data_IF_511977934101
#
_entry.id   IF_511977934101
#
_cell.length_a   1.000
_cell.length_b   1.000
_cell.length_c   1.000
_cell.angle_alpha   90.00
_cell.angle_beta   90.00
_cell.angle_gamma   90.00
#
_symmetry.space_group_name_H-M   'P 1'
#
loop_
_entity.id
_entity.type
_entity.pdbx_description
1 polymer ?
#
# COMPACT_ATOMS: atom_id res chain seq x y z
N UNK A 1 -27.31 28.29 -19.52
CA UNK A 1 -26.91 27.12 -19.46
C UNK A 1 -26.77 26.32 -18.35
N UNK A 2 -27.59 25.04 -18.05
CA UNK A 2 -26.81 24.29 -16.88
C UNK A 2 -26.55 22.92 -17.19
N UNK A 3 -25.05 22.75 -17.30
CA UNK A 3 -24.70 20.89 -17.83
C UNK A 3 -25.33 20.57 -16.86
N UNK A 4 -26.06 19.59 -17.15
CA UNK A 4 -26.67 18.17 -16.38
C UNK A 4 -25.18 17.42 -16.29
N UNK A 5 -25.28 17.45 -14.98
CA UNK A 5 -24.03 16.18 -14.56
C UNK A 5 -24.19 15.18 -13.69
N UNK A 6 -24.11 13.87 -13.91
CA UNK A 6 -25.06 12.95 -13.39
C UNK A 6 -24.12 12.40 -11.99
N UNK A 7 -23.05 13.28 -11.77
CA UNK A 7 -22.67 13.22 -10.29
C UNK A 7 -22.03 14.38 -10.12
N UNK A 8 -22.42 15.02 -9.40
CA UNK A 8 -21.80 15.92 -8.58
C UNK A 8 -20.61 15.69 -7.65
N UNK A 9 -20.03 16.63 -7.70
CA UNK A 9 -18.30 16.08 -6.81
C UNK A 9 -17.66 14.60 -6.75
N UNK A 10 -17.31 14.22 -7.59
CA UNK A 10 -16.04 13.29 -8.07
C UNK A 10 -15.16 13.59 -6.93
N UNK A 11 -14.79 13.35 -6.14
CA UNK A 11 -13.18 13.66 -5.23
C UNK A 11 -12.66 11.90 -5.20
N UNK A 12 -11.39 12.18 -5.18
CA UNK A 12 -10.27 11.04 -4.95
C UNK A 12 -10.50 10.56 -3.67
N UNK A 13 -11.35 9.44 -2.80
CA UNK A 13 -10.68 9.22 -1.28
C UNK A 13 -9.61 8.87 -1.18
N UNK A 14 -8.63 8.66 -2.04
CA UNK A 14 -7.09 7.70 -2.17
C UNK A 14 -5.92 9.15 -1.35
N UNK A 15 -5.17 8.72 -0.84
CA UNK A 15 -3.86 9.82 -0.47
C UNK A 15 -3.47 9.34 -1.83
N UNK A 16 -2.67 10.87 -2.04
CA UNK A 16 -1.48 10.72 -2.87
C UNK A 16 -0.23 10.93 -1.94
N UNK A 17 0.03 11.32 -1.55
CA UNK A 17 1.33 11.42 -0.43
C UNK A 17 1.27 10.63 1.16
N UNK A 18 2.25 10.47 1.34
CA UNK A 18 2.37 10.26 3.20
C UNK A 18 2.24 11.33 4.18
N UNK A 19 1.30 10.48 5.28
CA UNK A 19 1.30 11.61 6.16
C UNK A 19 2.50 11.92 6.98
N UNK A 20 3.52 10.80 6.79
CA UNK A 20 4.49 10.69 7.60
C UNK A 20 5.65 12.15 7.38
N UNK A 21 6.45 12.89 8.16
CA UNK A 21 7.74 13.28 8.08
C UNK A 21 8.97 12.03 8.09
N UNK A 22 8.50 11.24 8.33
CA UNK A 22 9.67 10.24 8.84
C UNK A 22 10.80 10.21 6.88
N UNK A 23 12.06 10.43 6.70
CA UNK A 23 12.66 10.54 5.40
C UNK A 23 12.68 8.93 5.01
N UNK A 24 12.53 8.25 5.38
CA UNK A 24 12.88 6.72 5.21
C UNK A 24 11.85 6.48 4.33
N UNK A 25 10.50 6.90 5.19
CA UNK A 25 8.93 6.53 4.38
C UNK A 25 8.78 7.14 3.28
N UNK A 26 9.23 8.31 3.24
CA UNK A 26 9.03 8.84 2.16
C UNK A 26 10.36 8.34 0.57
N UNK A 27 11.26 7.95 1.07
CA UNK A 27 11.90 7.13 -0.23
C UNK A 27 11.56 6.17 -0.36
N UNK A 28 11.15 5.15 0.73
CA UNK A 28 10.11 4.16 0.43
C UNK A 28 9.57 4.36 -0.92
N UNK A 29 8.75 4.87 -0.64
CA UNK A 29 7.36 5.86 -1.47
C UNK A 29 7.92 6.38 -2.82
N UNK A 30 9.19 6.88 -2.91
CA UNK A 30 9.59 6.96 -4.01
C UNK A 30 10.21 5.99 -5.11
N UNK A 31 10.45 5.24 -4.62
CA UNK A 31 11.04 3.95 -4.59
C UNK A 31 10.13 2.88 -5.08
N UNK A 32 9.00 3.13 -4.73
CA UNK A 32 7.51 2.37 -5.31
C UNK A 32 6.98 2.84 -5.99
N UNK A 33 6.78 4.57 -5.89
CA UNK A 33 6.43 4.73 -7.50
C UNK A 33 6.97 4.82 -8.44
N UNK A 34 8.40 4.43 -8.53
CA UNK A 34 9.02 4.26 -9.66
C UNK A 34 8.80 2.94 -10.56
N UNK A 35 8.76 1.70 -9.47
CA UNK A 35 8.43 0.52 -9.52
C UNK A 35 7.03 0.35 -9.62
N UNK A 36 6.08 0.85 -9.53
CA UNK A 36 4.82 0.92 -9.57
C UNK A 36 3.77 2.26 -10.11
N UNK A 37 4.56 2.35 -11.68
CA UNK A 37 3.99 3.43 -12.32
C UNK A 37 2.47 4.19 -12.25
N UNK A 38 1.57 2.96 -12.05
CA UNK A 38 0.06 2.85 -12.05
C UNK A 38 -1.17 4.10 -12.42
N UNK A 39 -1.25 3.37 -13.68
CA UNK A 39 -2.49 3.19 -14.16
C UNK A 39 -3.61 3.90 -13.43
N UNK A 40 -3.03 5.25 -13.09
CA UNK A 40 -4.52 6.44 -13.41
C UNK A 40 -4.13 7.05 -15.01
N UNK A 41 -3.76 6.51 -15.91
CA UNK A 41 -4.26 6.71 -16.85
C UNK A 41 -4.83 5.30 -17.39
N UNK A 42 -6.13 4.95 -17.20
CA UNK A 42 -6.69 4.52 -18.13
C UNK A 42 -6.73 5.64 -19.84
N UNK A 43 -6.06 5.42 -20.67
CA UNK A 43 -6.79 6.37 -21.64
C UNK A 43 -7.62 6.56 -21.59
N UNK A 44 -8.82 7.73 -21.80
CA UNK A 44 -10.25 6.79 -22.01
C UNK A 44 -10.24 6.33 -23.34
N UNK A 45 -11.11 5.53 -24.00
CA UNK A 45 -11.16 5.03 -24.68
C UNK A 45 -10.88 5.44 -26.46
N UNK A 46 -10.08 5.37 -26.99
CA UNK A 46 -10.30 5.97 -28.18
C UNK A 46 -11.57 5.87 -28.67
N UNK A 47 -12.53 6.94 -28.37
CA UNK A 47 -13.59 7.40 -28.98
C UNK A 47 -13.33 8.28 -30.20
N UNK A 48 -13.31 6.93 -31.26
CA UNK A 48 -13.01 7.48 -33.05
C UNK A 48 -13.58 9.22 -33.17
N UNK A 49 -13.03 10.08 -33.29
CA UNK A 49 -13.64 11.19 -33.64
C UNK A 49 -12.54 11.54 -34.80
N UNK A 50 -12.40 11.45 -35.36
CA UNK A 50 -11.08 12.76 -36.31
C UNK A 50 -12.00 13.43 -37.26
N UNK A 51 -12.46 14.93 -36.36
CA UNK A 51 -12.45 15.66 -37.15
C UNK A 51 -11.04 16.46 -37.98
N UNK A 52 -10.79 16.25 -38.90
CA UNK A 52 -9.94 17.32 -39.74
C UNK A 52 -10.95 18.79 -39.51
N UNK A 53 -10.18 19.94 -39.16
CA UNK A 53 -10.81 21.19 -39.56
C UNK A 53 -9.80 21.93 -39.43
N UNK A 54 -8.18 22.06 -40.67
CA UNK A 54 -8.30 23.14 -40.35
C UNK A 54 -8.42 23.93 -41.35
N UNK A 55 -8.72 25.49 -41.42
CA UNK A 55 -8.09 25.67 -42.01
C UNK A 55 -7.77 27.44 -41.50
N UNK A 56 -6.92 27.82 -42.59
CA UNK A 56 -6.09 28.93 -42.33
C UNK A 56 -6.93 30.61 -41.98
N UNK A 57 -5.79 31.14 -41.45
CA UNK A 57 -5.23 32.46 -41.32
C UNK A 57 -4.72 32.72 -40.20
N UNK A 58 -3.29 33.82 -40.43
CA UNK A 58 -2.44 34.15 -39.88
C UNK A 58 -0.99 33.93 -39.47
N UNK A 59 -0.40 34.93 -40.02
CA UNK A 59 1.09 34.94 -40.27
C UNK A 59 2.30 34.45 -39.49
N UNK A 60 3.13 34.13 -39.56
CA UNK A 60 4.29 34.27 -38.88
C UNK A 60 5.56 35.56 -39.33
N UNK A 61 6.06 35.62 -38.01
CA UNK A 61 7.60 36.32 -37.60
C UNK A 61 8.06 36.14 -36.90
N UNK A 62 8.98 35.32 -36.16
CA UNK A 62 10.18 35.75 -35.39
C UNK A 62 10.79 34.28 -35.09
N UNK A 63 11.44 34.32 -36.01
CA UNK A 63 13.52 33.16 -35.96
C UNK A 63 13.27 31.95 -35.19
N UNK A 64 13.77 30.98 -35.60
CA UNK A 64 13.92 29.44 -35.51
C UNK A 64 15.26 29.11 -34.46
N UNK A 65 14.28 28.52 -33.82
CA UNK A 65 15.02 27.32 -32.61
C UNK A 65 15.28 25.98 -33.09
N UNK A 66 15.89 25.81 -34.27
CA UNK A 66 16.27 24.79 -34.42
C UNK A 66 15.53 23.63 -34.29
N UNK A 67 15.20 22.70 -35.55
CA UNK A 67 14.54 21.52 -35.47
C UNK A 67 15.77 20.58 -34.86
N UNK A 68 16.43 20.53 -34.77
CA UNK A 68 17.67 19.60 -34.86
C UNK A 68 17.64 19.46 -33.19
N UNK A 69 17.72 21.33 -32.60
CA UNK A 69 17.91 21.21 -30.92
C UNK A 69 16.55 20.53 -29.89
N UNK A 70 15.33 20.53 -30.79
CA UNK A 70 14.24 19.79 -30.78
C UNK A 70 14.15 18.26 -31.12
N UNK A 71 14.72 17.45 -32.06
CA UNK A 71 15.17 15.97 -32.30
C UNK A 71 16.20 15.60 -31.06
N UNK A 72 17.20 16.59 -31.12
CA UNK A 72 18.24 16.24 -30.02
C UNK A 72 17.35 16.01 -28.67
N UNK A 73 16.58 16.81 -28.01
CA UNK A 73 15.64 16.84 -26.80
C UNK A 73 14.95 15.78 -26.48
N UNK A 74 14.56 15.85 -28.12
CA UNK A 74 13.56 14.49 -28.10
C UNK A 74 13.96 13.06 -27.90
N UNK A 75 15.53 12.64 -28.62
CA UNK A 75 16.05 11.19 -28.80
C UNK A 75 16.51 11.35 -27.27
N UNK A 76 17.19 12.61 -26.37
CA UNK A 76 17.44 12.19 -24.81
C UNK A 76 16.31 12.34 -23.93
N UNK A 77 15.16 12.34 -24.15
CA UNK A 77 13.62 12.21 -24.19
C UNK A 77 13.55 10.88 -24.12
N UNK A 78 13.62 10.26 -25.13
CA UNK A 78 13.40 8.76 -25.80
C UNK A 78 14.25 7.80 -24.67
N UNK A 79 15.82 8.42 -25.11
CA UNK A 79 16.94 7.73 -24.66
C UNK A 79 16.68 7.25 -23.06
N UNK A 80 16.31 8.41 -22.16
CA UNK A 80 16.09 8.83 -21.16
C UNK A 80 14.90 8.00 -20.85
N UNK A 81 13.42 8.21 -21.03
CA UNK A 81 12.57 7.08 -21.09
C UNK A 81 12.39 5.48 -21.24
N UNK A 82 13.30 4.86 -22.03
CA UNK A 82 13.65 3.60 -22.59
C UNK A 82 14.47 3.25 -21.47
N UNK A 83 15.62 4.20 -20.85
CA UNK A 83 16.72 3.91 -19.78
C UNK A 83 15.78 3.35 -18.85
N UNK A 84 14.89 4.35 -18.27
CA UNK A 84 13.87 4.27 -17.34
C UNK A 84 12.78 3.33 -17.34
N UNK A 85 12.88 2.52 -18.55
CA UNK A 85 11.68 1.36 -18.66
C UNK A 85 11.94 -0.22 -18.36
N UNK A 86 13.47 0.43 -17.85
CA UNK A 86 13.72 -1.52 -17.99
C UNK A 86 13.93 -2.12 -16.18
N UNK A 87 13.72 -0.80 -15.41
CA UNK A 87 13.27 -1.45 -13.72
C UNK A 87 11.78 -1.14 -13.52
N UNK A 88 10.84 -0.65 -14.53
CA UNK A 88 9.57 -0.43 -14.19
C UNK A 88 8.72 -2.45 -13.86
N UNK A 89 7.74 -1.99 -13.18
CA UNK A 89 6.96 -3.36 -13.08
C UNK A 89 5.38 -3.15 -12.98
N UNK A 90 4.90 -3.91 -13.74
CA UNK A 90 3.44 -3.12 -13.78
C UNK A 90 2.57 -4.28 -12.94
N UNK A 91 3.09 -4.50 -11.91
CA UNK A 91 2.62 -5.51 -10.75
C UNK A 91 1.73 -5.02 -9.96
N UNK A 92 0.42 -5.67 -9.73
CA UNK A 92 -0.63 -5.39 -8.78
C UNK A 92 0.15 -5.23 -7.13
N UNK A 93 0.79 -5.99 -7.09
CA UNK A 93 1.72 -6.21 -5.75
C UNK A 93 2.16 -4.88 -5.36
N UNK A 94 3.16 -4.41 -6.04
CA UNK A 94 3.80 -3.02 -5.85
C UNK A 94 2.45 -1.94 -5.72
N UNK A 95 1.82 -1.73 -6.51
CA UNK A 95 0.73 -0.86 -6.58
C UNK A 95 -0.21 -0.58 -4.82
N UNK A 96 -0.25 -2.04 -4.41
CA UNK A 96 -1.21 -2.31 -3.31
C UNK A 96 -0.42 -1.97 -1.99
N UNK A 97 1.05 -2.14 -2.38
CA UNK A 97 2.26 -2.12 -1.31
C UNK A 97 2.25 -0.14 -1.13
N UNK A 98 2.83 0.49 -2.69
CA UNK A 98 2.32 1.95 -2.38
C UNK A 98 1.58 2.60 -1.75
N UNK A 99 -0.16 2.17 -1.88
CA UNK A 99 -1.07 2.42 -1.74
C UNK A 99 -1.14 2.15 -0.09
N UNK A 100 -0.23 0.96 0.76
CA UNK A 100 -0.27 0.90 1.95
C UNK A 100 1.03 1.99 2.48
N UNK A 101 1.56 2.24 2.16
CA UNK A 101 2.62 3.21 2.31
C UNK A 101 2.00 4.41 3.32
N UNK A 102 0.93 4.88 1.91
CA UNK A 102 0.66 5.96 2.27
C UNK A 102 -0.38 6.35 3.25
N UNK A 103 -0.78 5.17 3.81
CA UNK A 103 -2.26 5.10 4.65
C UNK A 103 -1.12 5.64 6.16
N UNK A 104 -2.25 6.38 6.90
CA UNK A 104 -2.19 6.21 8.18
C UNK A 104 -1.41 5.28 9.33
N UNK A 105 -0.88 5.91 10.75
CA UNK A 105 -0.67 4.87 11.18
C UNK A 105 -1.89 3.44 11.79
N UNK A 106 -2.60 4.19 12.06
CA UNK A 106 -4.37 3.40 13.05
C UNK A 106 -4.61 2.65 11.47
N UNK A 107 -4.54 2.74 10.38
CA UNK A 107 -4.67 1.68 8.90
C UNK A 107 -3.52 0.76 8.93
N UNK A 108 -2.83 1.09 9.04
CA UNK A 108 -1.47 -0.12 9.43
C UNK A 108 -0.88 -0.68 10.99
N UNK A 109 -1.83 -1.53 11.03
CA UNK A 109 -2.26 -2.36 12.67
C UNK A 109 -0.95 -3.39 12.25
N UNK A 110 -0.40 -3.07 13.66
CA UNK A 110 0.70 -4.17 14.02
C UNK A 110 0.37 -5.78 13.93
N UNK A 111 1.13 -6.48 13.64
CA UNK A 111 0.92 -8.50 13.20
C UNK A 111 1.89 -8.88 14.15
N UNK A 112 1.37 -9.86 15.05
CA UNK A 112 2.24 -10.88 15.84
C UNK A 112 2.55 -11.74 14.86
N UNK A 113 3.83 -12.70 15.50
CA UNK A 113 4.47 -13.41 14.85
C UNK A 113 3.59 -15.00 14.93
N UNK A 114 2.74 -14.86 16.12
CA UNK A 114 1.75 -15.33 16.18
C UNK A 114 0.08 -15.58 14.88
N UNK A 115 0.18 -14.43 14.23
CA UNK A 115 -0.92 -14.43 13.61
C UNK A 115 -0.25 -14.91 12.05
N UNK A 116 0.87 -14.21 11.73
CA UNK A 116 1.87 -14.55 10.87
C UNK A 116 1.95 -16.13 10.58
N UNK A 117 2.52 -17.01 11.68
CA UNK A 117 2.46 -18.22 11.83
C UNK A 117 0.74 -19.26 11.38
N UNK A 118 -0.22 -18.39 12.11
CA UNK A 118 -1.38 -18.27 12.02
C UNK A 118 -2.26 -18.31 10.57
N UNK A 119 -1.76 -18.06 9.57
CA UNK A 119 -1.88 -17.81 8.13
C UNK A 119 -0.90 -17.92 7.24
N UNK A 120 0.05 -18.45 7.26
CA UNK A 120 0.93 -18.61 6.54
C UNK A 120 1.51 -19.97 6.82
N UNK A 121 1.14 -20.61 7.88
CA UNK A 121 1.59 -22.14 8.59
C UNK A 121 0.71 -22.87 9.15
N UNK A 122 -0.48 -22.71 8.85
CA UNK A 122 -1.75 -23.77 9.25
C UNK A 122 -1.36 -25.06 8.61
N UNK A 123 -2.27 -26.57 8.58
CA UNK A 123 -1.84 -27.42 8.32
C UNK A 123 -2.31 -27.40 6.92
N UNK A 124 -3.55 -26.63 6.55
CA UNK A 124 -4.48 -26.47 5.35
C UNK A 124 -3.34 -25.23 4.62
N UNK A 125 -2.68 -24.22 5.13
CA UNK A 125 -2.52 -22.94 4.26
C UNK A 125 -0.21 -23.40 3.92
N UNK A 126 0.00 -24.66 4.74
CA UNK A 126 1.69 -24.56 4.99
C UNK A 126 2.12 -24.68 3.67
N UNK A 127 1.12 -25.95 2.79
CA UNK A 127 1.43 -26.52 1.69
C UNK A 127 1.26 -25.28 0.40
N UNK A 128 0.63 -24.49 0.69
CA UNK A 128 0.30 -22.99 -0.21
C UNK A 128 1.21 -21.94 0.10
N UNK A 129 2.35 -21.72 1.13
CA UNK A 129 3.24 -20.53 1.30
C UNK A 129 4.28 -21.05 1.96
N UNK A 130 4.91 -22.15 1.19
CA UNK A 130 6.07 -22.88 1.33
C UNK A 130 7.03 -21.98 0.52
N UNK A 131 8.41 -21.73 0.76
CA UNK A 131 9.11 -20.75 0.12
C UNK A 131 8.66 -19.39 -0.19
N UNK A 132 7.76 -18.74 0.16
CA UNK A 132 7.06 -17.18 0.20
C UNK A 132 7.40 -16.50 1.06
N UNK A 133 7.46 -15.23 0.66
CA UNK A 133 8.23 -14.28 1.38
C UNK A 133 7.07 -13.12 2.17
N UNK A 134 6.70 -13.19 3.54
CA UNK A 134 5.81 -12.84 3.72
C UNK A 134 6.23 -11.38 4.24
N UNK A 135 4.80 -10.85 3.42
CA UNK A 135 5.47 -8.74 3.47
C UNK A 135 4.01 -8.16 4.55
N UNK A 136 4.37 -6.95 5.29
CA UNK A 136 3.68 -6.93 6.09
C UNK A 136 4.22 -5.37 5.86
N UNK A 137 3.08 -4.52 5.46
CA UNK A 137 3.43 -3.06 5.61
C UNK A 137 2.95 -2.39 6.89
N UNK A 138 4.10 -2.54 7.43
CA UNK A 138 3.30 -2.59 9.24
C UNK A 138 4.56 -2.78 10.13
N UNK A 139 4.19 -2.86 11.41
CA UNK A 139 5.11 -3.53 12.50
C UNK A 139 4.60 -4.61 12.75
N UNK A 140 5.81 -5.74 12.71
CA UNK A 140 5.93 -7.37 13.37
C UNK A 140 6.10 -7.18 15.39
N UNK A 141 5.51 -7.56 15.63
CA UNK A 141 5.44 -7.91 16.93
C UNK A 141 5.62 -9.19 17.19
N UNK A 142 6.61 -9.20 18.56
CA UNK A 142 6.37 -11.01 19.70
C UNK A 142 5.24 -11.19 20.23
N UNK A 143 5.16 -12.40 20.29
CA UNK A 143 4.19 -13.00 21.35
C UNK A 143 5.13 -14.59 21.82
N UNK A 144 4.61 -14.14 23.08
CA UNK A 144 5.54 -15.12 23.72
C UNK A 144 4.58 -16.22 23.89
N UNK A 145 3.57 -16.46 23.65
CA UNK A 145 2.57 -17.89 23.75
C UNK A 145 2.92 -18.60 22.68
N UNK A 146 3.07 -18.41 21.33
CA UNK A 146 3.69 -19.13 21.00
C UNK A 146 5.31 -19.35 21.14
N UNK A 147 5.36 -20.88 21.62
CA UNK A 147 6.91 -21.01 21.88
C UNK A 147 7.63 -21.48 20.74
N UNK A 148 7.50 -22.37 19.86
CA UNK A 148 8.09 -22.30 18.57
C UNK A 148 7.51 -21.74 17.49
N UNK A 149 8.94 -21.54 16.66
CA UNK A 149 8.42 -20.39 15.37
C UNK A 149 9.32 -21.38 13.95
N UNK A 150 8.38 -21.89 13.48
CA UNK A 150 8.71 -22.38 12.18
C UNK A 150 9.98 -20.97 11.28
N UNK A 151 10.76 -21.71 10.38
CA UNK A 151 11.61 -21.02 9.78
C UNK A 151 10.70 -19.81 8.76
N UNK A 152 10.49 -18.30 8.99
CA UNK A 152 10.15 -17.77 8.25
C UNK A 152 11.04 -17.11 7.29
N UNK A 153 10.49 -16.49 6.14
CA UNK A 153 11.11 -15.03 5.59
C UNK A 153 9.76 -13.97 5.48
N UNK A 154 10.18 -12.45 6.77
CA UNK A 154 8.97 -11.89 6.69
C UNK A 154 10.05 -10.42 6.13
N UNK A 155 9.46 -9.66 5.50
CA UNK A 155 9.70 -8.62 5.10
C UNK A 155 8.52 -7.05 5.85
N UNK A 156 9.14 -6.87 6.28
CA UNK A 156 7.93 -5.51 6.81
C UNK A 156 8.89 -4.30 7.48
N UNK A 157 8.36 -2.94 7.80
CA UNK A 157 8.55 -1.68 7.67
C UNK A 157 9.50 -2.10 9.07
N UNK A 158 8.68 -2.67 10.30
CA UNK A 158 9.81 -2.77 11.78
C UNK A 158 9.25 -3.60 12.49
N UNK A 159 10.25 -3.75 13.16
CA UNK A 159 10.42 -5.31 13.74
C UNK A 159 10.68 -4.76 15.15
N UNK A 160 10.22 -5.28 16.44
CA UNK A 160 10.34 -5.39 17.41
C UNK A 160 11.64 -5.90 17.85
N UNK A 161 12.57 -5.50 19.22
CA UNK A 161 13.62 -6.19 19.13
C UNK A 161 13.59 -7.82 19.18
N UNK A 162 12.61 -8.67 20.14
CA UNK A 162 12.46 -9.27 20.64
C UNK A 162 11.91 -10.44 19.64
N UNK A 163 10.95 -9.72 18.77
CA UNK A 163 10.34 -10.57 17.06
C UNK A 163 11.82 -10.73 16.27
N UNK A 164 12.31 -10.15 16.36
CA UNK A 164 13.64 -10.33 15.35
C UNK A 164 14.66 -11.14 16.15
N UNK A 165 14.80 -10.94 17.35
CA UNK A 165 15.50 -12.14 17.43
C UNK A 165 15.58 -13.88 17.61
N UNK A 166 13.87 -13.78 17.74
CA UNK A 166 12.91 -14.89 17.56
C UNK A 166 12.95 -15.26 16.11
N UNK A 167 12.82 -14.56 15.19
CA UNK A 167 12.97 -14.84 13.85
C UNK A 167 14.28 -14.95 13.58
N UNK A 168 15.23 -14.69 14.06
CA UNK A 168 16.67 -15.01 13.47
C UNK A 168 17.31 -16.39 14.11
N UNK A 169 17.02 -16.41 15.33
CA UNK A 169 17.29 -17.85 16.63
C UNK A 169 16.15 -19.18 16.05
N UNK A 170 15.13 -18.71 15.18
CA UNK A 170 14.75 -19.63 14.16
C UNK A 170 15.08 -20.63 13.07
N UNK A 171 16.54 -19.66 12.62
CA UNK A 171 17.20 -19.53 11.24
C UNK A 171 15.89 -18.92 9.94
N UNK A 172 14.78 -18.03 10.59
CA UNK A 172 14.17 -17.38 9.69
C UNK A 172 14.97 -15.90 9.14
N UNK A 173 14.07 -15.25 8.08
CA UNK A 173 15.15 -13.85 7.49
C UNK A 173 14.34 -12.49 8.11
N UNK A 174 14.70 -11.69 8.64
CA UNK A 174 13.74 -10.68 8.86
C UNK A 174 14.08 -9.37 8.01
N UNK A 175 13.74 -9.27 6.92
CA UNK A 175 13.92 -8.32 5.84
C UNK A 175 13.02 -7.14 5.91
N UNK A 176 14.26 -6.11 5.57
CA UNK A 176 13.54 -4.76 5.28
C UNK A 176 12.73 -4.43 3.44
N UNK A 177 11.45 -3.84 3.76
CA UNK A 177 10.80 -3.58 2.51
C UNK A 177 11.49 -3.06 1.26
N UNK A 178 12.76 -2.77 1.37
CA UNK A 178 13.57 -2.05 0.57
C UNK A 178 14.67 -3.45 -0.05
N UNK A 179 15.31 -4.31 0.59
CA UNK A 179 15.89 -5.68 0.60
C UNK A 179 14.90 -6.65 0.22
N UNK A 180 12.99 -6.26 0.01
CA UNK A 180 12.38 -7.21 -0.76
C UNK A 180 12.35 -6.67 -2.22
N UNK A 181 12.61 -5.59 -2.58
CA UNK A 181 11.99 -4.56 -3.63
C UNK A 181 13.21 -5.54 -4.42
N UNK A 182 14.75 -5.56 -3.96
CA UNK A 182 15.98 -5.44 -4.81
C UNK A 182 16.00 -7.27 -5.49
N UNK A 183 15.32 -8.17 -4.36
CA UNK A 183 15.09 -9.56 -4.46
C UNK A 183 13.73 -9.73 -5.54
N UNK A 184 12.90 -9.28 -5.03
CA UNK A 184 11.42 -9.40 -5.93
C UNK A 184 11.17 -8.32 -6.29
N UNK A 185 11.35 -7.62 -7.36
CA UNK A 185 11.31 -6.44 -7.94
C UNK A 185 9.63 -6.35 -8.15
N UNK A 186 9.24 -8.01 -8.67
CA UNK A 186 7.27 -8.05 -9.29
C UNK A 186 6.66 -8.43 -8.18
N UNK A 187 7.23 -8.92 -7.24
CA UNK A 187 6.02 -8.84 -6.31
C UNK A 187 6.05 -10.99 -5.91
N UNK A 188 6.90 -11.50 -7.13
CA UNK A 188 6.76 -12.89 -7.26
C UNK A 188 7.44 -13.87 -5.97
N UNK A 189 5.93 -14.68 -5.49
CA UNK A 189 6.43 -15.84 -3.84
C UNK A 189 6.12 -14.92 -2.99
N UNK A 190 5.80 -13.82 -2.67
CA UNK A 190 5.36 -13.16 -1.77
C UNK A 190 4.14 -13.06 -1.32
N UNK A 191 3.63 -12.94 -0.16
CA UNK A 191 2.52 -13.22 0.78
C UNK A 191 1.95 -12.15 1.61
N UNK A 192 1.40 -10.88 0.81
CA UNK A 192 0.99 -10.09 1.04
C UNK A 192 -0.23 -9.72 2.62
N UNK A 193 0.32 -10.25 3.72
CA UNK A 193 -0.31 -9.58 4.37
C UNK A 193 -0.77 -8.28 5.31
N UNK A 194 -1.88 -8.12 6.41
CA UNK A 194 -2.73 -7.10 6.98
C UNK A 194 -2.68 -7.28 8.01
N UNK A 195 -2.82 -6.79 9.20
CA UNK A 195 -3.26 -6.77 10.22
C UNK A 195 -4.64 -6.60 10.03
N UNK A 196 -5.22 -6.87 11.87
CA UNK A 196 -6.55 -6.93 12.05
C UNK A 196 -6.29 -5.41 12.62
N UNK A 197 -7.16 -5.15 11.37
CA UNK A 197 -7.55 -3.18 11.46
C UNK A 197 -9.13 -3.27 13.03
N UNK A 198 -9.84 -4.12 13.21
CA UNK A 198 -10.76 -4.36 14.04
C UNK A 198 -10.62 -4.59 15.46
N UNK A 199 -9.35 -4.76 16.17
CA UNK A 199 -9.22 -5.01 17.08
C UNK A 199 -9.07 -4.15 18.12
N UNK A 200 -9.32 -2.81 18.24
CA UNK A 200 -9.53 -1.79 18.85
C UNK A 200 -11.00 -1.41 19.27
N UNK A 201 -11.03 -1.58 20.54
CA UNK A 201 -12.71 -2.18 21.10
C UNK A 201 -13.55 -0.68 21.14
N UNK A 202 -14.45 -0.51 20.49
CA UNK A 202 -15.62 0.15 20.27
C UNK A 202 -16.38 -0.05 21.27
N UNK A 203 -16.10 0.48 22.65
CA UNK A 203 -17.02 0.41 23.66
C UNK A 203 -17.91 1.70 24.45
N UNK A 204 -18.93 1.39 24.60
CA UNK A 204 -19.96 2.62 25.22
C UNK A 204 -18.52 3.51 26.08
N UNK A 205 -18.52 4.94 25.94
CA UNK A 205 -17.67 5.46 26.56
C UNK A 205 -18.05 6.05 27.79
N UNK A 206 -18.09 5.05 28.98
CA UNK A 206 -17.97 4.89 30.08
C UNK A 206 -16.72 5.31 31.32
N UNK A 207 -16.36 6.18 31.83
CA UNK A 207 -15.08 6.59 32.40
C UNK A 207 -15.23 5.59 33.44
N UNK A 208 -15.58 5.49 34.45
CA UNK A 208 -15.54 4.54 34.97
C UNK A 208 -16.26 2.88 34.83
N UNK A 209 -16.12 1.71 35.23
CA UNK A 209 -16.43 0.44 34.58
C UNK A 209 -17.14 0.02 36.07
N UNK A 210 -18.31 -0.39 36.54
CA UNK A 210 -19.11 -1.36 37.96
C UNK A 210 -20.38 -1.36 37.24
N UNK A 211 -21.40 -1.71 38.82
CA UNK A 211 -22.59 -2.03 39.13
C UNK A 211 -23.40 -0.52 38.91
N UNK A 212 -22.65 -0.15 38.79
CA UNK A 212 -23.62 1.75 38.82
C UNK A 212 -23.53 2.18 37.25
N UNK A 213 -22.37 1.77 36.55
CA UNK A 213 -22.17 2.89 35.55
C UNK A 213 -23.11 1.80 34.04
N UNK A 214 -24.01 2.49 33.84
CA UNK A 214 -24.94 2.14 32.43
C UNK A 214 -25.05 0.75 32.69
N UNK A 215 -25.43 -0.12 33.41
CA UNK A 215 -25.77 -1.23 33.41
C UNK A 215 -27.30 -1.75 34.34
N UNK A 216 -28.13 -0.29 34.25
CA UNK A 216 -29.36 -0.84 34.77
C UNK A 216 -30.34 -0.77 33.49
N UNK A 217 -31.28 0.53 33.19
CA UNK A 217 -32.50 1.17 32.05
C UNK A 217 -31.64 0.61 31.07
N UNK A 218 -32.22 -0.14 30.06
CA UNK A 218 -31.94 -0.39 28.74
C UNK A 218 -31.12 -1.50 28.79
N UNK A 219 -30.38 -2.26 29.08
CA UNK A 219 -29.63 -3.33 29.87
C UNK A 219 -29.90 -4.70 30.14
N UNK A 220 -31.19 -4.28 30.92
CA UNK A 220 -31.86 -5.65 31.75
C UNK A 220 -33.37 -5.23 31.41
N UNK A 221 -34.21 -6.24 31.44
CA UNK A 221 -35.36 -6.35 31.34
C UNK A 221 -36.03 -6.02 32.32
N UNK A 222 -35.97 -6.39 33.76
CA UNK A 222 -36.49 -5.72 34.54
C UNK A 222 -36.46 -4.55 35.15
N UNK A 223 -35.49 -3.32 34.31
CA UNK A 223 -35.46 -2.09 34.17
C UNK A 223 -36.01 -1.31 33.05
N UNK A 224 -37.23 -1.34 33.05
CA UNK A 224 -37.66 -0.63 31.55
C UNK A 224 -38.04 -1.74 30.06
N UNK A 225 -36.89 -1.69 29.57
CA UNK A 225 -36.71 -2.40 28.24
C UNK A 225 -35.24 -3.15 27.98
N UNK A 226 -34.95 -3.68 27.55
CA UNK A 226 -33.82 -4.10 27.13
C UNK A 226 -33.08 -4.27 25.77
N UNK A 227 -32.37 -3.43 25.31
CA UNK A 227 -30.84 -3.06 23.87
C UNK A 227 -30.42 -4.14 23.37
#
# INVERSE_FOLDING_TARGET
>A
MGIDLDKHHVRSGHRKAPKSDNPYTALLVKLYRFLSPTADSTPPAADSACIEKHDSTGCCCDVPKTRAAKRCSKIQKRKADIFLRKGRTDSKFNATVLRRLMMSKINRPPMSLSKIVATAANKHSSKAHEGKTIVLVGTVTDDNRLLELPKLSIAALRYTNTARARIVAAGGEALTIDQLAMRAPTGANTLLLRGPKNAREAKPYVESKGRKFERARGRRRSKGFKV
#
